data_IF_841210058149
#
_entry.id   IF_841210058149
#
_cell.length_a   1.000
_cell.length_b   1.000
_cell.length_c   1.000
_cell.angle_alpha   90.00
_cell.angle_beta   90.00
_cell.angle_gamma   90.00
#
_symmetry.space_group_name_H-M   'P 1'
#
loop_
_entity.id
_entity.type
_entity.pdbx_description
1 polymer ?
#
# COMPACT_ATOMS: atom_id res chain seq x y z
N UNK A 1 -40.72 -58.41 -2.05
CA UNK A 1 -40.25 -57.44 -2.87
C UNK A 1 -39.37 -56.29 -1.54
N UNK A 2 -37.90 -55.52 -2.62
CA UNK A 2 -36.76 -55.32 -2.09
C UNK A 2 -35.59 -56.07 -1.50
N UNK A 3 -34.75 -56.30 -1.77
CA UNK A 3 -33.75 -55.36 -2.62
C UNK A 3 -32.55 -55.36 -1.69
N UNK A 4 -31.09 -55.22 -1.84
CA UNK A 4 -30.25 -54.62 -2.92
C UNK A 4 -28.99 -55.07 -2.87
N UNK A 5 -28.27 -55.53 -4.04
CA UNK A 5 -26.59 -55.85 -4.15
C UNK A 5 -26.00 -54.35 -4.04
N UNK A 6 -24.72 -54.82 -2.84
CA UNK A 6 -24.12 -53.73 -2.28
C UNK A 6 -22.61 -54.09 -3.60
N UNK A 7 -22.60 -53.19 -4.31
CA UNK A 7 -21.87 -52.69 -4.66
C UNK A 7 -20.81 -51.75 -4.18
N UNK A 8 -19.53 -52.10 -4.14
CA UNK A 8 -18.40 -51.76 -4.14
C UNK A 8 -17.76 -50.38 -4.66
N UNK A 9 -17.93 -49.37 -4.71
CA UNK A 9 -18.03 -48.51 -5.36
C UNK A 9 -16.66 -47.79 -4.69
N UNK A 10 -15.27 -48.19 -5.00
CA UNK A 10 -14.34 -47.11 -4.70
C UNK A 10 -13.97 -45.44 -5.46
N UNK A 11 -14.57 -44.61 -4.41
CA UNK A 11 -13.88 -43.59 -4.52
C UNK A 11 -12.80 -43.27 -4.50
N UNK A 12 -12.58 -42.92 -6.40
CA UNK A 12 -11.23 -42.37 -6.82
C UNK A 12 -10.70 -40.93 -6.43
N UNK A 13 -10.38 -40.11 -5.71
CA UNK A 13 -10.36 -39.16 -5.27
C UNK A 13 -9.38 -38.49 -6.22
N UNK A 14 -9.28 -38.41 -6.84
CA UNK A 14 -8.42 -37.64 -7.96
C UNK A 14 -8.03 -36.06 -7.48
N UNK A 15 -7.21 -35.30 -6.65
CA UNK A 15 -7.09 -34.14 -6.15
C UNK A 15 -6.40 -33.42 -7.15
N UNK A 16 -7.06 -32.66 -8.05
CA UNK A 16 -6.67 -31.26 -8.88
C UNK A 16 -6.19 -30.49 -8.47
N UNK A 17 -4.88 -30.55 -8.60
CA UNK A 17 -4.42 -28.89 -7.94
C UNK A 17 -4.83 -27.61 -8.45
N UNK A 18 -5.60 -27.24 -7.57
CA UNK A 18 -5.95 -25.97 -7.56
C UNK A 18 -4.57 -24.61 -8.23
N UNK A 19 -4.14 -24.69 -9.49
CA UNK A 19 -2.92 -23.77 -9.46
C UNK A 19 -3.68 -22.65 -9.68
N UNK A 20 -2.88 -22.11 -8.55
CA UNK A 20 -3.62 -20.59 -8.39
C UNK A 20 -2.60 -19.69 -9.27
N UNK A 21 -3.69 -19.16 -10.09
CA UNK A 21 -3.44 -18.35 -11.23
C UNK A 21 -2.97 -16.98 -10.48
N UNK A 22 -1.56 -16.49 -11.19
CA UNK A 22 -1.11 -15.09 -10.60
C UNK A 22 -2.27 -14.07 -11.85
N UNK A 23 -3.69 -13.81 -11.43
CA UNK A 23 -4.09 -12.88 -12.21
C UNK A 23 -2.90 -11.03 -11.62
N UNK A 24 -2.75 -11.30 -12.90
CA UNK A 24 -1.97 -9.92 -13.10
C UNK A 24 -3.54 -8.94 -13.54
N UNK A 25 -3.31 -8.25 -12.31
CA UNK A 25 -4.58 -6.92 -12.39
C UNK A 25 -3.87 -5.61 -13.60
N UNK A 26 -2.88 -6.23 -14.01
CA UNK A 26 -2.40 -5.38 -15.22
C UNK A 26 -1.76 -5.84 -16.55
N UNK A 27 -3.06 -6.64 -16.99
CA UNK A 27 -2.94 -7.56 -18.45
C UNK A 27 -2.61 -6.29 -19.49
N UNK A 28 -1.69 -6.35 -20.38
CA UNK A 28 -1.00 -5.64 -21.54
C UNK A 28 -0.53 -4.27 -20.77
N UNK A 29 0.00 -4.04 -19.74
CA UNK A 29 0.97 -2.93 -19.24
C UNK A 29 2.68 -3.74 -19.34
N UNK A 30 3.17 -2.44 -19.92
CA UNK A 30 4.69 -2.55 -20.10
C UNK A 30 5.98 -1.81 -19.55
N UNK A 31 6.77 -1.55 -19.35
CA UNK A 31 7.90 -0.62 -19.11
C UNK A 31 7.46 0.17 -17.72
N UNK A 32 7.72 1.11 -17.70
CA UNK A 32 7.63 1.80 -16.42
C UNK A 32 6.22 1.51 -15.91
N UNK A 33 4.98 2.05 -16.86
CA UNK A 33 3.67 1.97 -16.62
C UNK A 33 3.62 0.26 -15.57
N UNK A 34 3.73 -0.93 -15.75
CA UNK A 34 3.62 -1.81 -15.19
C UNK A 34 4.76 -1.92 -13.67
N UNK A 35 5.75 -1.04 -13.73
CA UNK A 35 6.79 -1.29 -12.80
C UNK A 35 6.15 -0.18 -11.46
N UNK A 36 5.44 0.75 -11.80
CA UNK A 36 4.62 2.15 -10.99
C UNK A 36 3.65 1.23 -10.67
N UNK A 37 2.16 0.67 -11.41
CA UNK A 37 1.19 -0.12 -11.27
C UNK A 37 1.61 -1.52 -9.92
N UNK A 38 2.28 -1.88 -9.96
CA UNK A 38 2.96 -3.48 -9.30
C UNK A 38 3.20 -2.87 -8.30
N UNK A 39 4.34 -1.94 -8.00
CA UNK A 39 4.53 -1.18 -6.74
C UNK A 39 3.20 -0.48 -6.13
N UNK A 40 2.67 0.14 -6.68
CA UNK A 40 1.39 0.31 -6.14
C UNK A 40 0.25 -0.13 -5.36
N UNK A 41 0.27 -1.21 -6.18
CA UNK A 41 -0.21 -2.71 -5.97
C UNK A 41 0.42 -3.25 -4.63
N UNK A 42 1.58 -3.23 -4.64
CA UNK A 42 2.47 -4.02 -3.34
C UNK A 42 2.39 -3.11 -2.32
N UNK A 43 2.54 -1.47 -2.28
CA UNK A 43 1.77 -1.04 -0.94
C UNK A 43 0.72 -0.96 -0.93
N UNK A 44 -0.44 -0.99 -1.24
CA UNK A 44 -1.97 -1.58 -0.68
C UNK A 44 -2.00 -2.55 -0.07
N UNK A 45 -1.49 -3.79 -0.90
CA UNK A 45 -1.43 -5.54 -0.36
C UNK A 45 -0.23 -5.06 1.59
N UNK A 46 0.79 -4.45 1.34
CA UNK A 46 1.06 -3.86 2.68
C UNK A 46 0.50 -3.33 4.35
N UNK A 47 -0.06 -1.99 3.01
CA UNK A 47 -1.05 -1.73 4.12
C UNK A 47 -2.29 -2.18 4.54
N UNK A 48 -2.91 -3.21 3.62
CA UNK A 48 -3.68 -4.05 4.22
C UNK A 48 -3.34 -5.18 5.39
N UNK A 49 -2.27 -5.19 4.83
CA UNK A 49 -1.63 -6.31 6.12
C UNK A 49 -1.28 -5.83 7.39
N UNK A 50 -1.33 -4.47 7.38
CA UNK A 50 -0.64 -4.01 8.87
C UNK A 50 -2.48 -2.83 9.39
N UNK A 51 -3.18 -2.97 8.59
CA UNK A 51 -4.28 -2.78 9.40
C UNK A 51 -5.12 -3.46 10.63
N UNK A 52 -4.86 -4.56 10.68
CA UNK A 52 -5.05 -5.42 11.96
C UNK A 52 -4.23 -4.72 13.17
N UNK A 53 -3.11 -5.00 12.73
CA UNK A 53 -2.38 -4.46 13.72
C UNK A 53 -2.26 -2.79 14.32
N UNK A 54 -2.83 -1.89 13.58
CA UNK A 54 -2.88 -0.56 13.48
C UNK A 54 -4.39 -0.23 14.38
N UNK A 55 -5.00 -1.28 13.91
CA UNK A 55 -6.30 -0.84 14.56
C UNK A 55 -6.56 -1.73 16.74
N UNK A 56 -5.17 -2.20 16.83
CA UNK A 56 -5.79 -2.69 18.10
C UNK A 56 -6.60 -4.39 17.79
N UNK A 57 -6.34 -4.77 16.84
CA UNK A 57 -7.16 -5.93 16.49
C UNK A 57 -6.16 -7.33 16.61
N UNK A 58 -4.92 -7.22 15.99
CA UNK A 58 -3.56 -7.89 16.32
C UNK A 58 -2.58 -7.68 16.61
N UNK A 59 -1.27 -8.72 17.17
CA UNK A 59 -0.25 -8.48 18.42
C UNK A 59 0.42 -7.70 16.70
N UNK A 60 1.34 -6.24 17.38
CA UNK A 60 1.85 -5.38 16.56
C UNK A 60 3.42 -6.53 16.32
N UNK A 61 3.92 -6.47 14.86
CA UNK A 61 5.00 -7.11 14.61
C UNK A 61 6.23 -6.14 14.24
N UNK A 62 7.09 -5.63 14.99
CA UNK A 62 7.93 -4.95 14.19
C UNK A 62 8.71 -4.75 13.17
N UNK A 63 8.90 -6.52 12.84
CA UNK A 63 9.32 -6.65 11.20
C UNK A 63 8.42 -5.94 10.33
N UNK A 64 7.24 -6.48 10.68
CA UNK A 64 5.84 -6.01 9.51
C UNK A 64 5.98 -4.38 9.51
N UNK A 65 6.52 -3.62 10.48
CA UNK A 65 5.86 -2.24 10.56
C UNK A 65 7.18 -1.83 9.58
N UNK A 66 8.47 -2.66 10.21
CA UNK A 66 10.44 -2.51 9.00
C UNK A 66 10.00 -2.27 7.73
N UNK A 67 8.90 -3.59 7.21
CA UNK A 67 8.98 -3.90 5.98
C UNK A 67 7.98 -2.98 5.14
N UNK A 68 6.77 -2.42 5.79
CA UNK A 68 6.13 -1.12 5.16
C UNK A 68 6.62 -0.15 4.99
N UNK A 69 7.91 0.65 6.04
CA UNK A 69 8.55 1.48 5.98
C UNK A 69 9.83 1.28 4.43
N UNK A 70 10.57 0.02 4.71
CA UNK A 70 11.14 0.29 3.72
C UNK A 70 10.47 0.24 2.28
N UNK A 71 8.95 -0.26 1.98
CA UNK A 71 7.97 -0.54 0.64
C UNK A 71 8.05 0.98 0.71
N UNK A 72 7.32 1.93 1.59
CA UNK A 72 7.25 3.77 1.12
C UNK A 72 8.14 3.91 0.68
N UNK A 73 9.16 3.63 1.58
CA UNK A 73 10.73 4.97 1.35
C UNK A 73 10.83 4.59 0.16
N UNK A 74 11.19 2.99 -0.76
CA UNK A 74 11.36 2.88 -2.17
C UNK A 74 10.89 3.44 -3.05
N UNK A 75 9.28 3.27 -2.85
CA UNK A 75 8.38 3.94 -3.29
C UNK A 75 7.77 5.22 -3.64
N UNK A 76 8.84 5.59 -2.78
CA UNK A 76 8.11 7.28 -2.69
C UNK A 76 8.71 8.27 -3.13
N UNK A 77 8.98 9.47 -2.57
CA UNK A 77 9.71 10.74 -2.83
C UNK A 77 10.21 10.84 -4.40
N UNK A 78 11.54 11.63 -4.71
CA UNK A 78 11.96 10.86 -5.53
C UNK A 78 11.87 10.13 -6.62
N UNK A 79 12.12 9.14 -6.06
CA UNK A 79 11.71 7.13 -6.95
C UNK A 79 10.87 7.54 -7.43
N UNK A 80 9.01 7.66 -6.78
CA UNK A 80 8.28 7.62 -6.84
C UNK A 80 7.97 8.75 -7.94
N UNK A 81 8.31 10.19 -8.25
CA UNK A 81 8.50 10.96 -9.40
C UNK A 81 9.37 10.67 -10.49
N UNK A 82 10.40 9.77 -10.51
CA UNK A 82 10.62 9.60 -11.43
C UNK A 82 9.92 8.29 -12.38
N UNK A 83 8.70 7.30 -11.99
CA UNK A 83 8.26 6.76 -12.65
C UNK A 83 6.89 7.12 -13.85
N UNK A 84 7.28 8.85 -13.63
CA UNK A 84 5.94 9.63 -14.51
C UNK A 84 6.55 10.31 -15.70
N UNK A 85 7.44 9.62 -16.17
CA UNK A 85 7.94 10.76 -16.93
C UNK A 85 6.53 11.32 -18.24
N UNK A 86 6.93 12.70 -18.43
CA UNK A 86 5.62 13.23 -19.49
C UNK A 86 5.21 12.44 -20.53
N UNK A 87 3.66 12.58 -20.17
CA UNK A 87 3.12 11.76 -21.42
C UNK A 87 2.99 10.28 -21.10
N UNK A 88 3.60 9.72 -20.28
CA UNK A 88 3.22 7.90 -20.00
C UNK A 88 2.13 7.78 -19.60
N UNK A 89 0.76 8.50 -20.05
CA UNK A 89 -0.75 8.27 -19.72
C UNK A 89 -1.13 7.10 -20.67
N UNK A 90 -0.36 6.12 -21.42
CA UNK A 90 -1.27 5.63 -21.88
C UNK A 90 -1.90 4.13 -21.60
N UNK A 91 -2.70 3.99 -22.26
CA UNK A 91 -3.53 2.55 -21.14
C UNK A 91 -2.23 1.58 -21.68
N UNK A 92 -2.18 0.92 -20.38
CA UNK A 92 -3.65 0.59 -19.17
C UNK A 92 -3.67 1.27 -18.17
N UNK A 93 -2.34 2.66 -18.07
CA UNK A 93 -2.23 4.16 -17.01
C UNK A 93 -3.25 4.41 -16.71
N UNK A 94 -3.32 4.50 -15.42
CA UNK A 94 -4.70 5.12 -14.46
C UNK A 94 -3.95 6.45 -14.03
N UNK A 95 -2.85 7.47 -14.46
CA UNK A 95 -2.77 8.01 -14.36
C UNK A 95 -3.11 9.57 -14.61
N UNK A 96 -3.05 10.54 -14.39
CA UNK A 96 -4.03 11.62 -15.40
C UNK A 96 -2.85 12.95 -15.42
N UNK A 97 -2.88 13.83 -16.36
CA UNK A 97 -2.08 14.57 -16.94
C UNK A 97 -1.81 15.85 -15.95
N UNK A 98 -2.60 15.80 -15.09
CA UNK A 98 -2.59 16.75 -14.14
C UNK A 98 -1.28 16.72 -12.81
N UNK A 99 -0.57 15.77 -12.98
CA UNK A 99 0.73 15.15 -12.86
C UNK A 99 2.13 16.53 -12.86
N UNK A 100 1.61 16.70 -13.75
CA UNK A 100 2.48 17.90 -14.86
C UNK A 100 1.84 18.95 -14.72
N UNK A 101 0.73 19.42 -14.59
CA UNK A 101 -0.07 20.59 -13.96
C UNK A 101 0.47 21.29 -13.10
N UNK A 102 0.80 20.25 -12.00
CA UNK A 102 0.73 20.65 -10.61
C UNK A 102 2.23 19.53 -10.12
N UNK A 103 3.34 19.53 -10.63
CA UNK A 103 4.62 18.76 -10.32
C UNK A 103 4.85 19.05 -8.80
N UNK A 104 4.37 20.29 -8.62
CA UNK A 104 5.14 20.34 -6.58
C UNK A 104 4.35 19.66 -5.77
N UNK A 105 3.13 20.14 -6.25
CA UNK A 105 2.16 19.16 -5.47
C UNK A 105 2.13 17.46 -5.59
N UNK A 106 2.22 16.97 -6.26
CA UNK A 106 2.51 15.44 -7.05
C UNK A 106 4.03 14.91 -6.17
N UNK A 107 5.18 15.91 -6.11
CA UNK A 107 6.26 15.38 -5.66
C UNK A 107 6.08 15.84 -3.88
N UNK A 108 5.32 16.76 -3.46
CA UNK A 108 4.85 16.93 -1.98
C UNK A 108 4.26 15.70 -1.42
N UNK A 109 3.75 14.89 -2.36
CA UNK A 109 2.67 14.14 -1.72
C UNK A 109 3.18 12.56 -1.86
N UNK A 110 4.36 12.70 -2.96
CA UNK A 110 5.50 11.49 -3.37
C UNK A 110 6.47 11.34 -1.96
N UNK A 111 6.81 12.91 -1.41
CA UNK A 111 7.97 12.91 -0.31
C UNK A 111 6.94 12.68 1.00
N UNK A 112 5.60 12.76 1.22
CA UNK A 112 5.08 12.24 2.41
C UNK A 112 5.46 11.09 2.59
N UNK A 113 5.31 10.00 1.49
CA UNK A 113 5.69 8.55 2.07
C UNK A 113 6.85 8.10 2.39
N UNK A 114 7.86 9.04 2.37
CA UNK A 114 9.43 8.86 2.51
C UNK A 114 9.25 9.22 3.95
N UNK A 115 8.28 10.91 4.49
CA UNK A 115 8.57 11.12 5.92
C UNK A 115 7.49 9.97 6.63
N UNK A 116 6.92 9.50 6.25
CA UNK A 116 5.95 8.26 6.92
C UNK A 116 6.86 7.38 6.81
N UNK A 117 7.53 7.06 5.95
CA UNK A 117 8.71 6.20 5.79
C UNK A 117 9.38 5.54 7.60
N UNK A 118 10.21 7.17 7.54
CA UNK A 118 10.84 7.29 8.17
C UNK A 118 10.48 6.95 9.94
N UNK A 119 9.01 7.95 10.34
CA UNK A 119 7.93 7.69 11.13
C UNK A 119 7.93 5.96 11.65
N UNK A 120 7.64 5.65 10.66
CA UNK A 120 7.10 3.62 10.62
C UNK A 120 8.71 2.93 11.71
N UNK A 121 9.78 3.17 10.43
CA UNK A 121 11.16 2.69 10.82
C UNK A 121 11.67 3.09 12.54
N UNK A 122 11.66 4.26 12.67
CA UNK A 122 11.39 5.13 14.36
C UNK A 122 10.44 3.96 15.13
N UNK A 123 9.14 3.63 14.70
CA UNK A 123 8.78 2.91 15.41
C UNK A 123 9.07 1.90 15.35
N UNK A 124 9.58 1.17 14.45
CA UNK A 124 9.89 -0.43 14.54
C UNK A 124 11.19 -0.34 15.58
N UNK A 125 11.49 0.67 15.76
CA UNK A 125 12.99 -0.03 16.68
C UNK A 125 12.46 0.48 18.09
N UNK A 126 11.19 0.67 18.03
CA UNK A 126 10.99 0.83 19.60
C UNK A 126 10.75 -0.64 20.21
N UNK A 127 11.11 -0.54 21.99
CA UNK A 127 10.70 -1.48 22.73
C UNK A 127 9.30 -2.09 22.73
N UNK A 128 8.25 -0.67 23.20
CA UNK A 128 7.10 -0.88 22.90
C UNK A 128 6.67 0.30 22.11
N UNK A 129 5.74 -0.47 21.09
CA UNK A 129 4.98 0.20 19.73
C UNK A 129 3.97 1.10 20.76
N UNK A 130 3.59 2.10 20.65
CA UNK A 130 2.43 2.52 20.52
C UNK A 130 1.61 2.44 19.54
N UNK A 131 0.07 1.84 20.13
CA UNK A 131 -0.73 1.14 19.39
C UNK A 131 -2.07 1.89 19.10
N UNK A 132 -2.64 2.30 19.79
CA UNK A 132 -3.72 2.85 20.02
C UNK A 132 -3.99 4.61 19.43
N UNK A 133 -4.70 4.92 18.29
CA UNK A 133 -4.54 6.11 17.21
C UNK A 133 -5.17 7.27 18.80
N UNK A 134 -4.72 8.19 19.02
CA UNK A 134 -4.41 9.20 19.81
C UNK A 134 -5.31 10.76 19.11
N UNK A 135 -5.68 10.11 18.35
CA UNK A 135 -6.36 11.36 17.22
C UNK A 135 -5.80 12.80 17.38
N UNK A 136 -4.06 12.48 17.55
CA UNK A 136 -3.25 13.71 17.04
C UNK A 136 -3.99 14.25 15.87
N UNK A 137 -3.65 15.59 16.02
CA UNK A 137 -3.59 16.50 14.50
C UNK A 137 -2.77 16.21 14.31
N UNK A 138 -2.65 15.99 12.84
CA UNK A 138 -1.44 15.69 12.27
C UNK A 138 -1.60 16.65 10.90
N UNK A 139 -0.40 16.72 10.40
CA UNK A 139 -0.69 17.86 9.05
C UNK A 139 -1.13 17.39 7.92
N UNK A 140 -1.65 17.69 6.88
CA UNK A 140 -2.18 18.02 5.97
C UNK A 140 -1.12 16.98 5.09
N UNK A 141 -1.29 15.84 4.50
CA UNK A 141 -0.36 14.55 3.63
C UNK A 141 1.01 15.52 3.19
N UNK A 142 1.04 16.74 2.34
CA UNK A 142 1.30 17.34 1.46
C UNK A 142 2.67 18.13 1.95
N UNK A 143 1.72 18.61 3.27
CA UNK A 143 2.70 19.51 4.26
C UNK A 143 4.20 18.78 5.29
N UNK A 144 3.74 17.30 4.83
CA UNK A 144 4.70 16.21 6.15
C UNK A 144 5.82 16.75 5.98
N UNK A 145 6.49 17.08 4.74
CA UNK A 145 8.30 17.29 4.56
C UNK A 145 8.73 18.52 5.32
N UNK A 146 7.61 19.43 5.28
CA UNK A 146 7.69 20.78 6.37
C UNK A 146 7.60 20.68 7.63
N UNK A 147 6.81 19.35 7.93
CA UNK A 147 6.37 18.73 9.62
C UNK A 147 7.69 18.22 10.67
N UNK A 148 8.61 17.96 9.91
CA UNK A 148 9.15 16.98 10.58
C UNK A 148 9.32 17.64 11.82
N UNK A 149 8.80 16.49 13.04
CA UNK A 149 8.69 16.64 14.43
C UNK A 149 7.50 17.23 15.11
N UNK A 150 6.28 17.30 14.51
CA UNK A 150 5.08 17.36 14.45
C UNK A 150 4.21 15.67 14.82
N UNK A 151 5.41 14.60 14.41
CA UNK A 151 4.72 13.29 14.43
C UNK A 151 5.43 12.48 15.57
N UNK A 152 6.24 13.80 16.01
CA UNK A 152 7.35 12.54 17.47
C UNK A 152 6.60 11.47 18.24
N UNK A 153 5.77 11.86 18.47
CA UNK A 153 4.46 11.10 19.57
C UNK A 153 3.15 10.10 18.46
N UNK A 154 3.55 10.13 17.77
CA UNK A 154 2.19 9.50 16.72
C UNK A 154 2.45 7.90 16.94
N UNK A 155 1.49 7.02 17.15
CA UNK A 155 1.29 5.84 17.28
C UNK A 155 1.13 5.03 15.91
N UNK A 156 1.55 4.03 15.71
CA UNK A 156 0.91 3.34 14.76
C UNK A 156 -0.44 2.95 14.00
N UNK A 157 -1.69 3.70 14.89
CA UNK A 157 -2.67 4.14 14.28
C UNK A 157 -2.57 5.38 13.34
N UNK A 158 -2.41 6.31 14.34
CA UNK A 158 -1.78 7.38 13.64
C UNK A 158 -1.67 7.24 12.53
N UNK A 159 -0.01 6.69 12.26
CA UNK A 159 0.90 6.64 10.84
C UNK A 159 -0.16 5.95 10.10
N UNK A 160 -0.87 5.08 10.25
CA UNK A 160 -1.93 4.30 9.32
C UNK A 160 -2.29 5.05 8.72
N UNK A 161 -3.38 5.84 9.52
CA UNK A 161 -4.07 7.03 8.98
C UNK A 161 -3.53 7.96 8.36
N UNK A 162 -2.55 8.46 8.87
CA UNK A 162 -2.08 9.38 7.78
C UNK A 162 -1.17 9.00 6.43
N UNK A 163 -0.98 7.95 6.35
CA UNK A 163 -0.09 6.81 5.57
C UNK A 163 -1.54 6.99 4.14
N UNK A 164 -3.14 6.35 4.63
CA UNK A 164 -4.18 6.14 4.22
C UNK A 164 -4.20 7.59 3.43
N UNK A 165 -4.96 9.13 4.16
CA UNK A 165 -4.88 10.07 3.82
C UNK A 165 -3.99 10.39 2.73
N UNK A 166 -2.89 10.59 2.76
CA UNK A 166 -2.07 10.68 1.49
C UNK A 166 -2.17 9.87 0.14
N UNK A 167 -2.21 8.26 0.54
CA UNK A 167 -2.78 7.47 -0.74
C UNK A 167 -4.30 8.39 -1.36
N UNK A 168 -5.16 8.56 -0.45
CA UNK A 168 -6.41 9.73 -1.26
C UNK A 168 -5.50 10.41 -2.03
N UNK A 169 -5.24 11.21 -1.33
CA UNK A 169 -5.31 12.94 -1.51
C UNK A 169 -4.25 12.84 -2.92
N UNK A 170 -3.63 11.78 -3.53
CA UNK A 170 -2.67 12.06 -4.51
C UNK A 170 -3.82 11.01 -5.38
N UNK A 171 -4.61 9.94 -5.12
CA UNK A 171 -5.66 9.68 -5.98
C UNK A 171 -6.43 10.10 -6.78
N UNK A 172 -6.60 11.24 -5.48
CA UNK A 172 -7.85 12.31 -6.32
C UNK A 172 -7.68 13.35 -6.73
N UNK A 173 -6.41 13.73 -7.05
CA UNK A 173 -5.86 14.87 -7.35
C UNK A 173 -4.95 14.12 -9.12
N UNK A 174 -4.48 12.96 -8.35
CA UNK A 174 -3.35 12.06 -9.81
C UNK A 174 -3.67 11.12 -10.60
N UNK A 175 -5.07 10.29 -10.40
CA UNK A 175 -5.37 9.10 -10.75
C UNK A 175 -6.55 9.60 -11.01
N UNK A 176 -6.56 8.50 -12.32
CA UNK A 176 -8.53 8.38 -12.79
C UNK A 176 -9.22 8.18 -11.97
N UNK A 177 -10.48 8.30 -11.98
CA UNK A 177 -11.60 7.52 -11.17
C UNK A 177 -12.27 6.33 -11.84
N UNK A 178 -12.37 5.26 -11.24
CA UNK A 178 -13.31 4.09 -12.00
C UNK A 178 -14.59 4.73 -11.80
#
# INVERSE_FOLDING_TARGET
MIGTHRKSMRLLALGLCLSAGLASAHQGASGIVKERMDAMKAMGAAMKAMAPMAQGNAPVQPRAVAELAALLRENGGAALVAQFPEGSIDHPSEARETIWDDPERFAALADSLTVLADELDRLAGLSDIPVTRTMATLPAPAELANSRGQMANASLGDLFVQIGRSCIACHEDFRIKK
#
